data_IF_028041273088
#
_entry.id   IF_028041273088
#
_cell.length_a   1.000
_cell.length_b   1.000
_cell.length_c   1.000
_cell.angle_alpha   90.00
_cell.angle_beta   90.00
_cell.angle_gamma   90.00
#
_symmetry.space_group_name_H-M   'P 1'
#
loop_
_entity.id
_entity.type
_entity.pdbx_description
1 polymer ?
#
# COMPACT_ATOMS: atom_id res chain seq x y z
N UNK A 1 21.47 -7.36 1.60
CA UNK A 1 20.15 -7.17 1.24
C UNK A 1 19.61 -6.83 2.18
N UNK A 2 18.91 -5.56 2.44
CA UNK A 2 18.31 -4.85 3.21
C UNK A 2 16.66 -5.47 3.19
N UNK A 3 16.87 -5.72 4.62
CA UNK A 3 15.08 -5.82 4.68
C UNK A 3 14.35 -5.62 5.10
N UNK A 4 13.41 -5.60 3.69
CA UNK A 4 12.63 -4.75 3.72
C UNK A 4 11.08 -4.84 4.19
N UNK A 5 10.66 -4.22 5.03
CA UNK A 5 9.41 -4.68 5.68
C UNK A 5 7.82 -4.29 5.02
N UNK A 6 7.72 -5.57 4.74
CA UNK A 6 6.29 -5.54 4.25
C UNK A 6 5.13 -5.05 4.42
N UNK A 7 5.30 -4.18 5.78
CA UNK A 7 4.24 -3.01 6.06
C UNK A 7 4.65 -2.09 7.17
N UNK A 8 4.96 -0.85 6.89
CA UNK A 8 5.25 0.34 7.46
C UNK A 8 3.66 0.48 8.58
N UNK A 9 3.72 0.12 9.63
CA UNK A 9 2.52 0.09 9.97
C UNK A 9 2.40 1.75 10.77
N UNK A 10 1.09 2.65 10.41
CA UNK A 10 0.73 3.82 11.16
C UNK A 10 1.44 3.94 12.93
N UNK A 11 1.63 4.62 13.82
CA UNK A 11 1.38 4.23 15.10
C UNK A 11 0.36 5.19 15.89
N UNK A 12 -0.34 5.67 15.02
CA UNK A 12 -2.15 6.26 15.66
C UNK A 12 -2.88 5.53 14.81
N UNK A 13 -4.28 5.23 15.85
CA UNK A 13 -5.97 4.92 14.85
C UNK A 13 -6.03 5.59 14.46
N UNK A 14 -6.60 5.29 12.86
CA UNK A 14 -7.41 6.32 12.40
C UNK A 14 -7.28 5.60 11.01
N UNK A 15 -7.94 5.86 9.59
CA UNK A 15 -8.49 5.84 8.67
C UNK A 15 -7.66 6.69 7.71
N UNK A 16 -6.51 5.24 7.28
CA UNK A 16 -5.61 6.10 6.21
C UNK A 16 -5.71 5.52 4.71
N UNK A 17 -5.15 6.16 3.90
CA UNK A 17 -5.35 5.46 2.49
C UNK A 17 -4.49 4.80 2.45
N UNK A 18 -4.14 3.86 1.81
CA UNK A 18 -3.52 2.41 1.52
C UNK A 18 -3.23 2.37 0.13
N UNK A 19 -2.02 1.77 -0.16
CA UNK A 19 -1.44 0.85 -1.25
C UNK A 19 -0.84 -0.49 -0.97
N UNK A 20 -1.32 -1.36 -2.05
CA UNK A 20 -0.95 -2.64 -2.41
C UNK A 20 -0.08 -2.89 -3.24
N UNK A 21 1.05 -3.15 -3.06
CA UNK A 21 2.02 -3.67 -3.82
C UNK A 21 2.45 -5.21 -3.99
N UNK A 22 2.43 -5.83 -4.77
CA UNK A 22 3.42 -7.59 -4.97
C UNK A 22 4.83 -6.48 -5.38
N UNK A 23 6.09 -6.87 -4.89
CA UNK A 23 7.36 -6.88 -4.98
C UNK A 23 7.64 -8.20 -5.98
N UNK A 24 9.25 -8.35 -5.64
CA UNK A 24 9.88 -9.40 -6.16
C UNK A 24 9.65 -10.53 -5.02
N UNK A 25 9.59 -11.47 -5.54
CA UNK A 25 8.88 -12.98 -5.15
C UNK A 25 7.83 -13.25 -4.73
N UNK A 26 6.82 -12.81 -5.73
CA UNK A 26 5.25 -12.02 -4.55
C UNK A 26 5.34 -11.75 -3.20
N UNK A 27 6.76 -11.24 -2.83
CA UNK A 27 6.10 -10.15 -1.59
C UNK A 27 5.00 -9.53 -1.36
N UNK A 28 4.08 -9.50 -0.43
CA UNK A 28 3.08 -8.39 -0.65
C UNK A 28 3.42 -7.36 0.26
N UNK A 29 3.59 -6.16 -0.17
CA UNK A 29 4.34 -5.04 0.20
C UNK A 29 2.88 -4.35 0.60
N UNK A 30 2.54 -3.22 1.99
CA UNK A 30 1.57 -2.32 2.15
C UNK A 30 2.19 -1.11 2.42
N UNK A 31 2.01 0.16 1.97
CA UNK A 31 2.12 1.39 2.40
C UNK A 31 0.81 2.22 2.81
N UNK A 32 0.89 3.32 3.71
CA UNK A 32 -0.12 3.77 3.72
C UNK A 32 0.56 5.34 3.69
N UNK A 33 -0.54 6.38 3.64
CA UNK A 33 -0.41 7.49 3.95
C UNK A 33 0.31 8.25 5.19
N UNK A 34 0.93 9.24 5.26
CA UNK A 34 1.47 9.58 6.40
C UNK A 34 0.74 10.36 7.23
N UNK A 35 0.02 10.68 6.96
CA UNK A 35 -1.43 11.55 8.03
C UNK A 35 -2.80 10.94 7.46
N UNK A 36 -3.59 10.63 8.60
CA UNK A 36 -5.00 10.40 8.01
C UNK A 36 -5.97 11.15 7.13
N UNK A 37 -5.48 12.35 7.43
CA UNK A 37 -6.82 13.43 6.58
C UNK A 37 -6.32 13.68 5.52
N UNK A 38 -4.84 13.97 5.27
CA UNK A 38 -4.54 14.99 3.92
C UNK A 38 -3.90 13.60 2.71
N UNK A 39 -3.44 12.44 3.29
CA UNK A 39 -3.10 11.44 2.03
C UNK A 39 -3.62 11.19 1.07
N UNK A 40 -2.77 11.41 -0.18
CA UNK A 40 -3.47 11.19 -1.40
C UNK A 40 -2.98 9.68 -2.19
N UNK A 41 -3.50 8.90 -2.55
CA UNK A 41 -2.91 7.53 -3.17
C UNK A 41 -1.16 8.04 -4.01
N UNK A 42 -1.71 9.03 -4.87
CA UNK A 42 -0.58 9.73 -5.68
C UNK A 42 0.43 9.87 -4.73
N UNK A 43 0.97 10.15 -3.40
CA UNK A 43 2.05 10.75 -2.76
C UNK A 43 2.68 9.54 -2.41
N UNK A 44 1.72 8.19 -1.67
CA UNK A 44 2.06 7.21 -1.35
C UNK A 44 3.11 6.42 -2.17
N UNK A 45 2.25 6.53 -3.71
CA UNK A 45 3.27 5.83 -4.59
C UNK A 45 4.47 6.17 -5.04
N UNK A 46 4.73 7.82 -4.99
CA UNK A 46 5.71 8.56 -5.27
C UNK A 46 6.64 7.89 -3.94
N UNK A 47 5.69 8.31 -2.76
CA UNK A 47 6.97 8.08 -1.66
C UNK A 47 7.49 6.39 -1.80
N UNK A 48 6.76 5.24 -2.36
CA UNK A 48 7.26 4.00 -2.38
C UNK A 48 8.46 4.30 -3.56
N UNK A 49 7.97 4.72 -4.78
CA UNK A 49 9.03 4.80 -5.73
C UNK A 49 10.31 5.03 -5.42
N UNK A 50 10.53 6.48 -4.11
CA UNK A 50 11.62 7.17 -3.64
C UNK A 50 12.35 6.17 -2.80
N UNK A 51 11.65 5.12 -2.21
CA UNK A 51 12.32 4.15 -1.39
C UNK A 51 12.97 3.14 -1.79
N UNK A 52 12.25 2.51 -2.91
CA UNK A 52 12.45 1.49 -3.68
C UNK A 52 13.57 2.01 -4.87
N UNK A 53 13.79 3.08 -5.15
CA UNK A 53 14.69 3.51 -6.13
C UNK A 53 13.84 3.29 -7.62
N UNK A 54 12.79 3.62 -7.53
CA UNK A 54 11.69 2.86 -8.92
C UNK A 54 11.60 4.66 -9.63
N UNK A 55 11.93 4.84 -10.97
CA UNK A 55 11.49 5.99 -11.75
C UNK A 55 10.38 6.00 -11.85
N UNK A 56 9.15 6.68 -10.98
CA UNK A 56 7.75 6.54 -11.78
C UNK A 56 7.66 7.54 -13.22
N UNK A 57 6.83 6.91 -13.72
CA UNK A 57 5.89 7.60 -15.19
C UNK A 57 4.95 8.20 -15.00
N UNK A 58 4.35 8.97 -15.30
CA UNK A 58 2.78 9.70 -15.43
C UNK A 58 2.24 9.42 -16.59
N UNK A 59 0.67 9.51 -16.47
CA UNK A 59 0.03 9.29 -17.65
C UNK A 59 -0.64 10.84 -17.94
N UNK A 60 -1.25 10.66 -18.79
CA UNK A 60 -2.05 11.81 -19.54
C UNK A 60 -2.83 12.94 -18.95
N UNK A 61 -3.03 12.51 -17.42
CA UNK A 61 -3.59 13.58 -16.48
C UNK A 61 -3.10 13.77 -15.70
N UNK A 62 -1.22 13.53 -15.54
CA UNK A 62 -0.50 13.33 -14.76
C UNK A 62 -0.63 13.02 -13.30
N UNK A 63 -1.13 11.69 -13.29
CA UNK A 63 -0.81 10.57 -12.47
C UNK A 63 0.16 9.94 -12.55
N UNK A 64 0.66 9.37 -11.32
CA UNK A 64 2.28 8.70 -11.14
C UNK A 64 2.27 7.39 -11.24
N UNK A 65 2.52 6.67 -12.09
CA UNK A 65 2.47 5.11 -12.05
C UNK A 65 4.04 4.59 -11.68
N UNK A 66 4.12 3.05 -11.78
CA UNK A 66 5.04 1.99 -11.76
C UNK A 66 5.16 2.07 -13.34
N UNK A 67 6.61 2.31 -14.04
CA UNK A 67 6.77 1.58 -15.44
C UNK A 67 6.17 0.12 -15.21
N UNK A 68 5.88 -0.16 -16.60
CA UNK A 68 5.77 -1.50 -16.91
C UNK A 68 6.81 -2.52 -16.67
N UNK A 69 7.73 -2.32 -16.51
CA UNK A 69 9.13 -3.24 -16.28
C UNK A 69 9.92 -3.20 -14.94
N UNK A 70 8.64 -2.28 -14.07
CA UNK A 70 8.64 -2.60 -12.45
C UNK A 70 8.99 -3.84 -12.20
N UNK A 71 9.94 -3.78 -11.03
CA UNK A 71 9.64 -5.59 -10.63
C UNK A 71 8.44 -5.40 -9.49
N UNK A 72 7.77 -4.33 -9.32
CA UNK A 72 6.96 -3.75 -8.48
C UNK A 72 5.69 -3.78 -9.26
N UNK A 73 4.53 -4.54 -8.47
CA UNK A 73 2.83 -3.78 -9.36
C UNK A 73 2.28 -3.67 -8.19
N UNK A 74 2.02 -2.45 -8.71
CA UNK A 74 0.23 -2.19 -8.10
C UNK A 74 -1.22 -2.79 -8.46
N UNK A 75 -1.40 -3.53 -7.21
CA UNK A 75 -2.69 -4.60 -6.98
C UNK A 75 -3.77 -3.96 -6.34
N UNK A 76 -4.00 -3.12 -5.33
CA UNK A 76 -4.71 -2.66 -4.90
C UNK A 76 -4.53 -0.90 -4.01
N UNK A 77 -5.71 -0.39 -4.21
CA UNK A 77 -5.38 1.00 -3.12
C UNK A 77 -7.02 1.57 -3.15
N UNK A 78 -6.83 2.05 -1.63
CA UNK A 78 -8.45 2.56 -0.65
C UNK A 78 -7.43 2.71 0.34
N UNK A 79 -8.71 1.97 1.44
CA UNK A 79 -8.71 2.42 2.79
C UNK A 79 -8.27 1.43 3.50
N UNK A 80 -7.76 1.77 5.10
CA UNK A 80 -7.71 0.87 5.93
C UNK A 80 -7.69 1.92 7.32
N UNK A 81 -9.23 1.24 8.25
CA UNK A 81 -8.88 1.50 9.72
C UNK A 81 -8.12 0.97 10.26
N UNK A 82 -7.23 1.49 10.85
CA UNK A 82 -6.60 0.61 11.33
C UNK A 82 -6.37 1.34 13.00
N UNK A 83 -6.19 0.04 13.75
CA UNK A 83 -6.51 -0.19 15.33
C UNK A 83 -4.90 -0.47 15.59
N UNK A 84 -3.82 0.02 16.21
CA UNK A 84 -2.70 -0.33 16.52
C UNK A 84 -2.92 -1.41 17.62
N UNK A 85 -3.57 -0.90 19.06
CA UNK A 85 -3.32 -1.47 20.29
C UNK A 85 -4.20 -2.77 20.14
N UNK A 86 -4.90 -2.69 19.42
CA UNK A 86 -6.13 -4.26 19.03
C UNK A 86 -5.09 -5.27 18.03
N UNK A 87 -3.92 -4.52 17.42
CA UNK A 87 -3.53 -5.31 16.66
C UNK A 87 -4.34 -5.34 14.77
N UNK A 88 -5.32 -4.74 15.04
CA UNK A 88 -6.17 -5.45 13.48
C UNK A 88 -6.23 -3.99 12.32
N UNK A 89 -6.46 -4.50 11.28
CA UNK A 89 -6.77 -3.58 10.48
C UNK A 89 -7.66 -4.06 9.17
N UNK A 90 -8.51 -2.67 9.08
CA UNK A 90 -10.06 -3.79 8.27
C UNK A 90 -9.46 -2.84 7.25
N UNK A 91 -9.63 -3.69 5.74
CA UNK A 91 -8.97 -2.85 3.91
C UNK A 91 -10.69 -2.55 3.49
N UNK A 92 -10.71 -1.40 3.21
CA UNK A 92 -11.92 -1.39 2.30
C UNK A 92 -12.11 0.01 1.01
N UNK A 93 -12.76 -0.28 0.12
CA UNK A 93 -12.97 1.01 -0.92
C UNK A 93 -11.93 0.71 -2.27
N UNK A 94 -12.14 1.98 -2.96
CA UNK A 94 -11.23 2.13 -3.62
C UNK A 94 -10.63 2.95 -4.17
N UNK A 95 -9.52 3.58 -4.97
CA UNK A 95 -9.06 4.33 -5.30
C UNK A 95 -9.40 4.62 -6.36
N UNK A 96 -10.38 6.24 -6.89
CA UNK A 96 -10.83 6.80 -8.17
C UNK A 96 -9.74 6.96 -9.04
N UNK A 97 -8.51 7.37 -8.27
CA UNK A 97 -7.32 7.85 -8.91
C UNK A 97 -6.87 6.75 -9.91
N UNK A 98 -6.70 5.29 -9.03
CA UNK A 98 -6.21 4.31 -10.31
C UNK A 98 -6.75 3.41 -10.20
N UNK A 99 -8.18 3.52 -10.39
CA UNK A 99 -9.53 2.75 -10.65
C UNK A 99 -9.29 1.44 -10.21
N UNK A 100 -8.58 0.80 -8.91
CA UNK A 100 -8.63 -0.12 -8.43
C UNK A 100 -9.14 -0.33 -6.85
N UNK A 101 -9.70 -1.51 -6.44
CA UNK A 101 -9.82 -1.47 -5.35
C UNK A 101 -9.08 -2.35 -4.34
N UNK A 102 -9.20 -2.41 -3.26
CA UNK A 102 -8.60 -3.37 -1.95
C UNK A 102 -8.63 -4.77 -2.80
N UNK A 103 -7.63 -5.76 -2.72
CA UNK A 103 -7.45 -6.75 -3.76
C UNK A 103 -7.38 -7.52 -2.07
N UNK A 104 -8.46 -8.52 -1.98
CA UNK A 104 -8.54 -9.71 -1.02
C UNK A 104 -7.44 -10.51 -1.04
N UNK A 105 -6.96 -11.20 -2.19
CA UNK A 105 -5.98 -12.21 -2.28
C UNK A 105 -4.49 -11.49 -1.32
N UNK A 106 -4.41 -10.06 -1.71
CA UNK A 106 -3.29 -9.61 -1.50
C UNK A 106 -3.53 -9.67 0.07
N UNK A 107 -4.44 -8.99 0.94
CA UNK A 107 -4.86 -9.27 2.29
C UNK A 107 -4.34 -11.12 2.84
N UNK A 108 -5.15 -11.31 2.33
CA UNK A 108 -5.05 -12.92 2.55
C UNK A 108 -3.56 -13.50 2.70
N UNK A 109 -3.04 -13.11 1.61
CA UNK A 109 -1.12 -13.58 1.21
C UNK A 109 -0.27 -12.65 2.37
N UNK A 110 -0.65 -11.11 2.70
CA UNK A 110 0.02 -10.53 3.93
C UNK A 110 -0.47 -10.89 4.77
N UNK A 111 -1.69 -11.69 5.54
CA UNK A 111 -2.23 -11.85 6.53
C UNK A 111 -1.50 -13.01 6.88
N UNK A 112 -0.73 -13.85 6.01
CA UNK A 112 0.25 -15.39 6.23
C UNK A 112 1.05 -14.96 6.87
N UNK A 113 1.89 -13.43 6.86
CA UNK A 113 3.54 -13.00 6.77
C UNK A 113 3.52 -11.95 7.83
N UNK A 114 2.10 -11.65 8.54
CA UNK A 114 2.69 -10.51 9.48
C UNK A 114 1.82 -10.99 10.89
N UNK A 115 2.47 -11.97 11.44
CA UNK A 115 2.82 -12.57 12.71
C UNK A 115 1.72 -11.07 13.77
N UNK A 116 0.70 -11.59 14.42
CA UNK A 116 0.36 -10.83 15.44
C UNK A 116 -0.79 -9.55 14.67
N UNK A 117 -0.69 -9.48 13.87
CA UNK A 117 -1.85 -8.78 13.29
C UNK A 117 -2.95 -9.44 12.49
N UNK A 118 -4.63 -8.93 12.88
CA UNK A 118 -5.77 -9.67 12.10
C UNK A 118 -6.20 -8.28 11.04
N UNK A 119 -6.32 -9.17 10.32
CA UNK A 119 -6.30 -8.50 8.71
C UNK A 119 -7.92 -8.71 8.03
N UNK A 120 -8.78 -7.99 7.86
CA UNK A 120 -9.99 -8.24 7.90
C UNK A 120 -10.34 -7.11 6.06
#
# INVERSE_FOLDING_TARGET
MSNIPLVNWPDNEGRYKVLQFYGPDNAPLLRFSHDVSSGNHSTILLGFADEFGVVTTYDDEGIPKLPDDSPYVLCGAGFCNLFPEGRMAIFNGCSSTYDRGISPKHVKDLASRVTGWRLF
#
